data_IF_699206300022
#
_entry.id   IF_699206300022
#
_cell.length_a   1.000
_cell.length_b   1.000
_cell.length_c   1.000
_cell.angle_alpha   90.00
_cell.angle_beta   90.00
_cell.angle_gamma   90.00
#
_symmetry.space_group_name_H-M   'P 1'
#
loop_
_entity.id
_entity.type
_entity.pdbx_description
1 polymer ?
#
# COMPACT_ATOMS: atom_id res chain seq x y z
N UNK A 1 18.75 -6.24 11.00
CA UNK A 1 17.22 -6.42 12.17
C UNK A 1 16.87 -7.74 11.92
N UNK A 2 16.41 -8.47 10.77
CA UNK A 2 16.37 -9.64 10.92
C UNK A 2 16.76 -10.60 11.12
N UNK A 3 18.22 -10.71 10.80
CA UNK A 3 19.11 -11.58 11.43
C UNK A 3 19.40 -11.69 12.82
N UNK A 4 19.31 -10.46 13.39
CA UNK A 4 19.38 -9.59 14.89
C UNK A 4 18.14 -10.80 15.53
N UNK A 5 16.84 -10.68 14.86
CA UNK A 5 15.79 -11.00 15.26
C UNK A 5 15.84 -12.27 15.46
N UNK A 6 16.26 -13.03 14.46
CA UNK A 6 16.47 -14.78 14.48
C UNK A 6 17.76 -14.84 15.16
N UNK A 7 18.74 -14.76 15.50
CA UNK A 7 19.64 -15.01 17.16
C UNK A 7 18.90 -13.84 18.13
N UNK A 8 17.89 -13.60 18.51
CA UNK A 8 17.04 -13.37 19.29
C UNK A 8 16.16 -14.43 19.75
N UNK A 9 15.75 -15.46 18.98
CA UNK A 9 14.41 -16.14 18.92
C UNK A 9 13.09 -15.58 18.98
N UNK A 10 12.99 -14.36 17.85
CA UNK A 10 11.92 -13.23 18.22
C UNK A 10 11.45 -13.50 16.41
N UNK A 11 10.40 -14.12 16.13
CA UNK A 11 10.03 -14.50 14.86
C UNK A 11 8.71 -14.07 14.29
N UNK A 12 8.38 -12.70 14.94
CA UNK A 12 6.97 -12.03 14.57
C UNK A 12 6.79 -11.60 13.36
N UNK A 13 8.12 -11.11 12.53
CA UNK A 13 8.07 -10.65 11.33
C UNK A 13 8.76 -11.94 10.34
N UNK A 14 9.01 -13.53 11.09
CA UNK A 14 9.86 -14.20 10.18
C UNK A 14 9.12 -15.20 10.27
N UNK A 15 8.64 -16.36 9.09
CA UNK A 15 8.19 -17.67 8.97
C UNK A 15 8.83 -18.23 10.02
N UNK A 16 7.75 -19.49 10.94
CA UNK A 16 8.82 -20.24 12.06
C UNK A 16 9.77 -21.41 11.06
N UNK A 17 10.79 -21.17 11.49
CA UNK A 17 12.08 -21.78 10.61
C UNK A 17 11.55 -23.57 11.44
N UNK A 18 10.46 -24.44 10.54
CA UNK A 18 11.27 -25.86 11.09
C UNK A 18 12.20 -26.57 11.14
N UNK A 19 12.20 -27.88 11.74
CA UNK A 19 13.33 -28.65 11.48
C UNK A 19 13.77 -28.93 10.41
N UNK A 20 14.45 -28.08 9.30
CA UNK A 20 15.01 -28.41 8.31
C UNK A 20 16.18 -29.07 7.78
N UNK A 21 16.53 -29.51 7.14
CA UNK A 21 17.54 -31.03 6.51
C UNK A 21 18.52 -29.86 6.28
N UNK A 22 19.94 -29.78 6.78
CA UNK A 22 20.92 -29.21 6.01
C UNK A 22 21.53 -29.07 4.84
N UNK A 23 21.14 -30.12 4.10
CA UNK A 23 20.70 -30.31 2.44
C UNK A 23 19.89 -29.56 2.25
N UNK A 24 18.43 -29.10 2.41
CA UNK A 24 17.61 -28.39 2.25
C UNK A 24 18.21 -26.78 2.04
N UNK A 25 18.67 -26.32 3.63
CA UNK A 25 19.18 -25.44 3.58
C UNK A 25 20.14 -24.62 2.84
N UNK A 26 21.05 -25.67 2.10
CA UNK A 26 22.23 -25.46 1.27
C UNK A 26 21.61 -25.39 0.08
N UNK A 27 20.67 -26.02 -0.47
CA UNK A 27 19.89 -25.76 -1.45
C UNK A 27 19.25 -24.41 -1.88
N UNK A 28 18.17 -24.26 -0.84
CA UNK A 28 17.34 -22.77 -0.75
C UNK A 28 18.29 -21.68 -0.38
N UNK A 29 20.07 -21.85 0.17
CA UNK A 29 20.79 -20.76 -0.38
C UNK A 29 21.43 -20.52 -1.37
N UNK A 30 21.23 -21.16 -2.12
CA UNK A 30 22.25 -21.85 -3.81
C UNK A 30 21.13 -21.00 -4.46
N UNK A 31 19.54 -21.41 -4.29
CA UNK A 31 18.66 -20.95 -5.04
C UNK A 31 18.15 -19.39 -4.85
N UNK A 32 18.57 -18.94 -3.68
CA UNK A 32 18.37 -17.45 -3.16
C UNK A 32 18.88 -16.34 -4.40
N UNK A 33 20.44 -16.80 -4.50
CA UNK A 33 21.65 -16.11 -4.79
C UNK A 33 20.91 -16.06 -6.09
N UNK A 34 21.07 -16.80 -6.87
CA UNK A 34 20.47 -16.78 -8.31
C UNK A 34 19.29 -16.22 -8.41
N UNK A 35 18.40 -16.19 -7.42
CA UNK A 35 16.28 -15.33 -7.74
C UNK A 35 17.05 -14.07 -7.72
N UNK A 36 18.02 -13.59 -6.23
CA UNK A 36 18.04 -12.11 -5.90
C UNK A 36 18.46 -11.32 -7.62
N UNK A 37 19.42 -11.74 -7.92
CA UNK A 37 20.01 -11.75 -9.52
C UNK A 37 18.89 -11.36 -10.24
N UNK A 38 18.24 -12.36 -10.80
CA UNK A 38 17.43 -12.19 -11.29
C UNK A 38 15.94 -11.29 -11.43
N UNK A 39 15.67 -10.68 -10.07
CA UNK A 39 15.04 -10.14 -9.47
C UNK A 39 15.43 -8.37 -10.40
N UNK A 40 16.80 -8.32 -9.64
CA UNK A 40 17.30 -7.21 -10.06
C UNK A 40 17.35 -6.76 -11.13
N UNK A 41 18.08 -7.25 -12.04
CA UNK A 41 17.78 -7.28 -13.57
C UNK A 41 16.41 -7.30 -14.12
N UNK A 42 15.53 -7.63 -13.62
CA UNK A 42 13.75 -7.15 -14.45
C UNK A 42 13.45 -6.45 -13.38
N UNK A 43 13.54 -5.86 -12.31
CA UNK A 43 13.28 -4.59 -11.69
C UNK A 43 14.21 -3.56 -12.83
N UNK A 44 14.98 -3.55 -13.02
CA UNK A 44 15.67 -2.67 -13.99
C UNK A 44 15.45 -2.55 -15.00
N UNK A 45 14.70 -3.31 -15.94
CA UNK A 45 14.03 -3.54 -17.27
C UNK A 45 13.15 -2.66 -17.03
N UNK A 46 12.19 -3.08 -16.04
CA UNK A 46 11.16 -2.39 -15.61
C UNK A 46 11.05 -0.85 -15.63
N UNK A 47 12.20 -0.45 -14.72
CA UNK A 47 12.64 0.72 -14.33
C UNK A 47 12.88 1.69 -15.82
N UNK A 48 13.48 0.78 -16.76
CA UNK A 48 14.52 1.25 -17.75
C UNK A 48 12.35 1.77 -18.51
N UNK A 49 11.83 0.79 -18.95
CA UNK A 49 10.40 0.63 -19.91
C UNK A 49 9.57 1.85 -19.06
N UNK A 50 9.43 1.85 -17.83
CA UNK A 50 8.88 3.00 -17.12
C UNK A 50 9.46 4.82 -17.36
N UNK A 51 10.88 4.75 -17.08
CA UNK A 51 11.32 6.03 -17.63
C UNK A 51 11.28 6.08 -19.07
N UNK A 52 11.40 5.40 -19.61
CA UNK A 52 10.81 5.49 -21.28
C UNK A 52 9.65 6.03 -21.70
N UNK A 53 8.78 5.40 -21.07
CA UNK A 53 7.23 5.56 -21.13
C UNK A 53 6.91 6.97 -20.84
N UNK A 54 7.20 7.44 -19.60
CA UNK A 54 7.48 9.02 -18.90
C UNK A 54 8.15 9.83 -19.57
N UNK A 55 9.29 9.65 -20.24
CA UNK A 55 9.94 10.73 -20.72
C UNK A 55 8.99 10.97 -22.31
N UNK A 56 8.31 9.48 -23.14
CA UNK A 56 7.89 9.55 -24.58
C UNK A 56 6.65 10.58 -23.93
N UNK A 57 5.80 10.47 -22.57
CA UNK A 57 4.75 11.17 -22.01
C UNK A 57 4.91 12.59 -21.90
N UNK A 58 5.83 13.02 -21.33
CA UNK A 58 6.55 14.65 -21.24
C UNK A 58 6.20 15.27 -22.77
N UNK A 59 7.42 14.26 -23.61
CA UNK A 59 7.83 14.86 -24.63
C UNK A 59 6.67 15.10 -25.21
N UNK A 60 5.63 14.56 -25.63
CA UNK A 60 4.08 14.46 -26.29
C UNK A 60 3.11 15.58 -25.67
N UNK A 61 3.43 15.38 -24.28
CA UNK A 61 2.71 16.62 -23.55
C UNK A 61 3.09 18.08 -23.92
N UNK A 62 4.71 18.05 -23.97
CA UNK A 62 5.52 19.66 -23.99
C UNK A 62 4.74 19.87 -25.32
N UNK A 63 5.06 18.94 -26.19
CA UNK A 63 4.41 19.53 -28.06
C UNK A 63 3.63 19.92 -27.94
N UNK A 64 2.50 19.06 -27.58
CA UNK A 64 0.74 19.62 -27.73
C UNK A 64 0.42 20.84 -26.73
N UNK A 65 1.15 21.00 -25.50
CA UNK A 65 0.86 22.29 -24.80
C UNK A 65 1.53 23.40 -25.36
N UNK A 66 2.70 23.21 -26.21
CA UNK A 66 3.47 24.86 -26.82
C UNK A 66 2.66 24.48 -28.28
N UNK A 67 2.58 23.40 -28.73
CA UNK A 67 2.71 24.02 -30.29
C UNK A 67 1.25 24.22 -30.64
N UNK A 68 0.40 23.32 -29.50
CA UNK A 68 -0.62 23.68 -30.51
C UNK A 68 -1.87 24.59 -29.53
N UNK A 69 -2.07 24.84 -28.51
CA UNK A 69 -2.53 25.68 -27.54
C UNK A 69 -1.57 26.69 -26.56
N UNK A 70 -2.16 27.74 -27.24
CA UNK A 70 -1.41 28.95 -26.89
C UNK A 70 -2.13 29.16 -25.11
N UNK A 71 -3.60 28.53 -25.15
CA UNK A 71 -4.04 28.87 -23.59
C UNK A 71 -4.02 27.66 -22.58
N UNK A 72 -2.95 27.39 -22.87
CA UNK A 72 -2.36 26.23 -21.86
C UNK A 72 -2.59 26.84 -20.25
N UNK A 73 -2.52 28.15 -20.21
CA UNK A 73 -2.09 29.03 -18.98
C UNK A 73 -3.97 29.23 -18.35
N UNK A 74 -4.85 28.98 -19.07
CA UNK A 74 -6.29 28.84 -18.32
C UNK A 74 -6.83 27.43 -17.91
N UNK A 75 -6.32 26.53 -18.39
CA UNK A 75 -6.51 25.09 -18.10
C UNK A 75 -5.27 25.07 -16.69
N UNK A 76 -4.08 25.86 -16.45
CA UNK A 76 -3.84 25.69 -15.39
C UNK A 76 -4.49 26.36 -14.11
N UNK A 77 -4.89 27.85 -14.71
CA UNK A 77 -5.73 27.96 -13.73
C UNK A 77 -7.11 27.70 -13.12
N UNK A 78 -7.56 27.08 -14.05
CA UNK A 78 -8.91 26.55 -13.62
C UNK A 78 -8.38 25.02 -12.81
N UNK A 79 -7.64 24.60 -12.93
CA UNK A 79 -6.97 23.21 -11.98
C UNK A 79 -6.72 23.80 -10.38
N UNK A 80 -5.77 24.92 -10.94
CA UNK A 80 -5.47 25.29 -9.44
C UNK A 80 -6.90 26.00 -8.65
N UNK A 81 -7.46 26.33 -9.26
CA UNK A 81 -8.70 27.04 -8.60
C UNK A 81 -9.86 25.65 -8.05
N UNK A 82 -9.79 25.12 -8.59
CA UNK A 82 -10.51 23.29 -8.59
C UNK A 82 -9.68 22.98 -7.01
N UNK A 83 -8.63 22.98 -7.14
CA UNK A 83 -7.73 22.09 -6.05
C UNK A 83 -7.76 23.17 -4.92
N UNK A 84 -7.85 24.46 -5.06
CA UNK A 84 -7.88 25.36 -3.87
C UNK A 84 -9.39 25.49 -3.13
N UNK A 85 -10.86 24.92 -4.09
CA UNK A 85 -11.65 24.97 -3.62
C UNK A 85 -12.06 23.55 -2.91
N UNK A 86 -11.52 22.33 -3.13
CA UNK A 86 -11.11 21.21 -2.74
C UNK A 86 -10.34 21.49 -1.17
N UNK A 87 -9.71 21.97 -1.07
CA UNK A 87 -8.54 22.72 0.22
C UNK A 87 -9.48 23.06 1.20
N UNK A 88 -9.81 24.66 0.56
CA UNK A 88 -10.59 24.77 1.40
C UNK A 88 -12.06 24.30 2.14
N UNK A 89 -12.97 23.26 1.28
CA UNK A 89 -14.01 22.79 1.73
C UNK A 89 -13.39 21.74 3.00
N UNK A 90 -12.31 21.24 2.69
CA UNK A 90 -11.52 20.35 3.38
C UNK A 90 -11.06 20.74 5.00
N UNK A 91 -10.74 22.28 5.10
CA UNK A 91 -10.43 22.97 6.20
C UNK A 91 -11.49 23.54 6.88
N UNK A 92 -12.73 23.59 5.99
CA UNK A 92 -14.20 23.97 6.44
C UNK A 92 -14.73 22.72 7.38
N UNK A 93 -14.87 21.70 6.69
CA UNK A 93 -15.47 20.42 6.95
C UNK A 93 -14.93 20.23 8.84
N UNK A 94 -13.25 20.43 8.25
CA UNK A 94 -12.00 20.00 9.95
C UNK A 94 -13.08 21.11 10.96
N UNK A 95 -12.77 22.43 10.45
CA UNK A 95 -13.43 23.53 11.72
C UNK A 95 -14.75 23.29 12.03
N UNK A 96 -15.44 22.96 11.12
CA UNK A 96 -16.80 23.04 11.30
C UNK A 96 -17.12 21.18 12.57
N UNK A 97 -16.11 20.79 12.29
CA UNK A 97 -16.07 19.44 13.03
C UNK A 97 -15.54 19.79 14.60
N UNK A 98 -14.79 20.64 14.38
CA UNK A 98 -13.61 21.14 16.10
C UNK A 98 -14.85 21.68 16.72
N UNK A 99 -15.25 22.64 16.26
CA UNK A 99 -16.18 24.09 16.43
C UNK A 99 -17.62 24.34 16.79
N UNK A 100 -18.32 23.15 15.82
CA UNK A 100 -19.63 23.00 15.82
C UNK A 100 -20.20 21.74 16.62
N UNK A 101 -19.88 20.83 16.18
CA UNK A 101 -19.69 19.40 16.30
C UNK A 101 -18.93 18.37 17.42
N UNK A 102 -17.99 19.33 17.90
CA UNK A 102 -17.27 18.40 19.44
C UNK A 102 -17.41 18.69 20.63
N UNK A 103 -18.59 18.33 21.18
CA UNK A 103 -18.55 18.59 22.96
C UNK A 103 -17.55 18.02 23.40
N UNK A 104 -16.53 19.38 23.73
CA UNK A 104 -15.19 18.90 25.07
C UNK A 104 -13.79 17.97 24.14
N UNK A 105 -13.04 18.16 24.95
CA UNK A 105 -11.86 17.35 25.24
C UNK A 105 -11.56 16.06 25.91
N UNK A 106 -13.05 15.18 25.50
CA UNK A 106 -12.98 14.01 26.39
C UNK A 106 -12.81 13.21 25.57
N UNK A 107 -12.20 11.32 26.50
CA UNK A 107 -11.76 10.46 25.61
C UNK A 107 -13.01 9.84 24.18
N UNK A 108 -13.84 10.14 24.74
CA UNK A 108 -15.60 9.73 23.90
C UNK A 108 -16.02 10.56 23.18
N UNK A 109 -16.38 10.32 21.94
CA UNK A 109 -16.87 11.33 21.23
C UNK A 109 -18.30 11.72 21.42
N UNK A 110 -18.43 12.88 21.87
CA UNK A 110 -19.98 13.28 22.03
C UNK A 110 -20.28 14.51 21.41
N UNK A 111 -21.61 14.27 20.53
CA UNK A 111 -21.30 15.34 19.54
C UNK A 111 -22.56 16.04 20.25
N UNK A 112 -22.49 17.28 20.33
CA UNK A 112 -24.05 19.02 21.19
C UNK A 112 -24.84 18.51 19.88
N UNK A 113 -24.63 18.71 18.53
CA UNK A 113 -26.04 19.19 17.84
C UNK A 113 -26.04 18.16 16.65
N UNK A 114 -26.59 17.03 16.99
CA UNK A 114 -26.84 15.51 16.31
C UNK A 114 -27.94 16.32 14.99
N UNK A 115 -28.78 17.17 15.08
CA UNK A 115 -29.77 17.33 14.17
C UNK A 115 -28.59 18.33 12.96
N UNK A 116 -28.08 19.08 13.18
CA UNK A 116 -27.13 19.81 12.29
C UNK A 116 -26.29 19.01 11.60
N UNK A 117 -25.47 18.18 12.66
CA UNK A 117 -24.30 17.00 11.74
C UNK A 117 -25.21 16.23 10.72
N UNK A 118 -25.99 15.89 10.38
CA UNK A 118 -27.17 15.29 9.70
C UNK A 118 -27.11 15.79 8.48
N UNK A 119 -27.55 17.14 8.62
CA UNK A 119 -28.13 17.59 6.98
C UNK A 119 -26.69 18.55 6.74
N UNK A 120 -25.80 18.73 7.82
CA UNK A 120 -24.28 18.69 7.14
C UNK A 120 -23.84 17.46 5.98
N UNK A 121 -23.75 16.62 6.93
CA UNK A 121 -23.53 15.16 6.21
C UNK A 121 -24.13 15.04 4.58
N UNK A 122 -25.14 15.37 4.71
CA UNK A 122 -26.78 15.53 3.58
C UNK A 122 -26.00 16.16 2.61
N UNK A 123 -25.68 17.59 2.92
CA UNK A 123 -25.04 18.68 2.06
C UNK A 123 -23.77 18.33 1.51
N UNK A 124 -22.92 17.86 1.88
CA UNK A 124 -21.15 17.70 1.53
C UNK A 124 -21.06 15.91 1.06
N UNK A 125 -22.53 14.94 0.70
CA UNK A 125 -22.76 13.69 0.78
C UNK A 125 -21.80 13.42 -0.81
N UNK A 126 -22.54 14.53 -1.43
CA UNK A 126 -21.53 14.39 -3.09
C UNK A 126 -20.59 14.44 -3.45
N UNK A 127 -19.89 15.44 -2.66
CA UNK A 127 -18.26 15.98 -2.06
C UNK A 127 -17.38 15.34 -1.86
N UNK A 128 -18.32 14.32 -0.33
CA UNK A 128 -17.60 13.12 0.37
C UNK A 128 -17.07 12.25 -0.52
N UNK A 129 -17.93 11.69 -1.46
CA UNK A 129 -18.14 10.82 -2.32
C UNK A 129 -17.04 10.63 -3.59
N UNK A 130 -16.95 12.15 -4.00
CA UNK A 130 -15.30 12.54 -4.62
C UNK A 130 -14.16 12.24 -4.31
N UNK A 131 -14.25 12.76 -3.10
CA UNK A 131 -12.82 12.95 -2.44
C UNK A 131 -12.62 11.11 -2.08
N UNK A 132 -13.55 10.96 -1.64
CA UNK A 132 -13.31 9.03 -1.58
C UNK A 132 -12.59 8.30 -2.50
N UNK A 133 -13.48 8.72 -3.89
CA UNK A 133 -12.79 8.31 -5.33
C UNK A 133 -11.71 8.94 -5.53
N UNK A 134 -11.32 9.76 -5.23
CA UNK A 134 -9.79 10.70 -5.22
C UNK A 134 -8.90 9.65 -4.38
N UNK A 135 -9.17 9.61 -3.15
CA UNK A 135 -8.24 8.66 -2.07
C UNK A 135 -7.85 7.27 -2.56
N UNK A 136 -9.28 6.60 -2.96
CA UNK A 136 -9.13 5.42 -3.39
C UNK A 136 -8.18 5.27 -4.77
N UNK A 137 -8.00 6.31 -5.69
CA UNK A 137 -7.22 6.39 -7.30
C UNK A 137 -5.66 6.62 -6.32
N UNK A 138 -5.40 7.26 -5.43
CA UNK A 138 -4.03 7.67 -4.61
C UNK A 138 -3.12 6.11 -3.99
N UNK A 139 -4.46 5.27 -3.45
CA UNK A 139 -4.07 4.77 -2.67
C UNK A 139 -3.64 3.33 -4.12
N UNK A 140 -4.27 3.69 -5.14
CA UNK A 140 -3.85 2.22 -6.24
C UNK A 140 -2.10 2.64 -6.88
N UNK A 141 -2.04 4.32 -7.11
CA UNK A 141 -0.84 4.81 -6.99
C UNK A 141 -0.06 4.16 -6.52
N UNK A 142 -0.19 4.54 -4.92
CA UNK A 142 0.95 4.42 -4.35
C UNK A 142 0.74 3.09 -3.66
N UNK A 143 0.22 1.98 -3.43
CA UNK A 143 0.35 0.54 -3.82
C UNK A 143 1.30 0.01 -5.46
N UNK A 144 1.29 0.63 -6.28
CA UNK A 144 1.73 0.62 -7.59
C UNK A 144 3.28 0.73 -7.29
N UNK A 145 3.44 2.21 -6.87
CA UNK A 145 4.94 2.72 -6.15
C UNK A 145 5.39 1.60 -5.61
N UNK A 146 4.51 0.78 -4.35
CA UNK A 146 5.42 0.08 -3.58
C UNK A 146 5.96 -1.37 -4.02
N UNK A 147 4.93 -1.80 -4.99
CA UNK A 147 5.23 -2.77 -5.39
C UNK A 147 6.34 -2.90 -6.54
N UNK A 148 6.25 -1.88 -7.22
CA UNK A 148 6.96 -1.30 -8.25
C UNK A 148 8.65 -1.44 -7.35
N UNK A 149 9.07 -0.41 -6.44
CA UNK A 149 10.21 -1.07 -5.39
C UNK A 149 10.77 -2.03 -4.37
N UNK A 150 9.29 -2.94 -4.28
CA UNK A 150 9.44 -4.16 -3.60
C UNK A 150 9.95 -5.51 -5.04
N UNK A 151 9.81 -5.09 -6.20
CA UNK A 151 9.92 -5.98 -6.92
C UNK A 151 11.64 -6.18 -6.96
N UNK A 152 12.38 -4.83 -6.75
CA UNK A 152 13.76 -5.31 -7.01
C UNK A 152 14.07 -5.45 -5.62
N UNK A 153 13.58 -6.10 -4.68
CA UNK A 153 13.47 -6.01 -3.18
C UNK A 153 12.99 -7.51 -3.17
N UNK A 154 13.62 -9.27 -2.89
CA UNK A 154 12.80 -9.89 -2.29
C UNK A 154 13.01 -10.28 -1.23
N UNK A 155 13.47 -9.52 -0.24
CA UNK A 155 13.39 -9.83 1.52
C UNK A 155 11.91 -9.02 1.58
N UNK A 156 10.99 -8.52 0.72
CA UNK A 156 9.57 -7.91 0.62
C UNK A 156 8.64 -8.75 0.12
N UNK A 157 7.84 -9.18 1.16
CA UNK A 157 6.52 -10.24 0.66
C UNK A 157 5.74 -9.32 0.24
N UNK A 158 5.17 -8.59 -1.34
CA UNK A 158 4.59 -8.30 -2.10
C UNK A 158 2.88 -8.71 -1.87
N UNK A 159 2.79 -9.83 -0.96
CA UNK A 159 1.53 -10.25 -0.88
C UNK A 159 0.86 -9.53 0.39
N UNK A 160 -0.96 -9.52 0.71
CA UNK A 160 -1.09 -9.44 2.21
C UNK A 160 -0.80 -10.48 3.16
N UNK A 161 -0.44 -9.97 4.47
CA UNK A 161 0.29 -11.38 5.64
C UNK A 161 -1.03 -12.44 5.56
N UNK A 162 -2.10 -12.88 5.06
CA UNK A 162 -2.55 -13.65 5.29
C UNK A 162 -2.77 -14.44 3.99
N UNK A 163 -1.86 -14.29 2.43
CA UNK A 163 -1.81 -14.82 1.57
C UNK A 163 -0.25 -14.93 1.26
N UNK A 164 1.03 -14.46 2.15
CA UNK A 164 2.31 -14.59 2.02
C UNK A 164 3.15 -16.05 1.55
N UNK A 165 1.98 -16.90 1.72
CA UNK A 165 2.66 -18.23 0.91
C UNK A 165 2.33 -18.49 0.26
N UNK A 166 1.49 -17.63 -0.65
CA UNK A 166 1.52 -18.06 -2.33
C UNK A 166 2.57 -17.53 -3.41
N UNK A 167 3.20 -16.10 -2.40
CA UNK A 167 4.77 -15.96 -3.05
C UNK A 167 5.74 -16.86 -3.43
N UNK A 168 5.99 -17.36 -4.72
CA UNK A 168 7.47 -18.12 -4.57
C UNK A 168 8.42 -17.56 -3.85
N UNK A 169 9.23 -16.41 -3.75
CA UNK A 169 9.79 -15.90 -2.95
C UNK A 169 9.63 -16.01 -1.05
N UNK A 170 8.62 -16.39 -1.05
CA UNK A 170 8.16 -16.50 0.35
C UNK A 170 8.50 -18.31 0.40
N UNK A 171 7.72 -19.07 -0.50
CA UNK A 171 7.86 -20.27 -0.58
C UNK A 171 9.62 -20.59 -0.73
N UNK A 172 10.42 -20.57 -1.02
CA UNK A 172 11.86 -20.66 -0.94
C UNK A 172 12.12 -20.46 0.30
N UNK A 173 11.80 -19.70 1.38
CA UNK A 173 11.70 -19.86 2.59
C UNK A 173 11.18 -20.76 3.12
N UNK A 174 10.05 -21.40 3.01
CA UNK A 174 8.84 -21.95 3.21
C UNK A 174 8.60 -23.07 2.85
N UNK A 175 9.46 -23.50 1.38
CA UNK A 175 8.76 -25.13 0.70
C UNK A 175 9.75 -26.26 1.46
N UNK A 176 10.77 -25.91 1.74
CA UNK A 176 11.79 -26.42 2.82
C UNK A 176 11.11 -27.00 3.80
N UNK A 177 9.70 -26.37 4.49
CA UNK A 177 9.08 -26.77 5.90
C UNK A 177 7.53 -28.03 5.09
N UNK A 178 8.24 -27.76 4.00
CA UNK A 178 6.53 -28.51 3.34
C UNK A 178 7.08 -30.03 3.07
N UNK A 179 8.35 -30.21 2.97
CA UNK A 179 8.83 -31.70 2.00
C UNK A 179 9.13 -33.11 3.87
N UNK A 180 9.09 -31.98 4.81
CA UNK A 180 9.18 -32.58 6.22
C UNK A 180 7.33 -33.14 6.52
N UNK A 181 6.96 -33.97 5.41
CA UNK A 181 6.22 -35.57 5.82
C UNK A 181 4.80 -34.80 5.58
N UNK A 182 4.03 -36.17 5.11
CA UNK A 182 2.84 -35.97 4.96
C UNK A 182 2.03 -35.59 6.27
N UNK A 183 0.91 -34.86 5.47
CA UNK A 183 -0.50 -34.56 7.21
C UNK A 183 -0.04 -33.55 8.12
N UNK A 184 -0.97 -32.39 7.80
CA UNK A 184 -1.25 -31.16 8.59
C UNK A 184 -2.25 -30.85 7.64
N UNK A 185 -3.65 -31.05 8.08
CA UNK A 185 -4.93 -30.07 7.59
C UNK A 185 -4.62 -29.13 9.20
N UNK A 186 -4.57 -27.98 8.44
CA UNK A 186 -5.11 -26.80 9.39
C UNK A 186 -5.99 -25.86 8.72
N UNK A 187 -7.20 -26.04 8.85
CA UNK A 187 -8.53 -25.24 8.82
C UNK A 187 -8.15 -23.49 9.34
N UNK A 188 -8.40 -22.61 8.46
CA UNK A 188 -8.70 -21.39 8.97
C UNK A 188 -10.13 -21.18 9.56
N UNK A 189 -9.73 -20.70 11.46
CA UNK A 189 -10.46 -20.24 12.29
C UNK A 189 -10.62 -20.37 13.44
N UNK A 190 -9.96 -20.13 14.48
CA UNK A 190 -9.72 -20.00 15.62
C UNK A 190 -9.44 -19.16 16.38
N UNK A 191 -9.42 -17.84 16.59
CA UNK A 191 -9.33 -16.65 17.59
C UNK A 191 -10.19 -15.70 17.82
N UNK A 192 -11.49 -16.06 18.04
CA UNK A 192 -12.27 -15.11 18.61
C UNK A 192 -12.25 -16.09 20.55
N UNK A 193 -11.88 -16.35 21.21
CA UNK A 193 -11.76 -16.57 22.54
C UNK A 193 -12.11 -15.37 23.35
N UNK A 194 -13.24 -14.92 23.41
CA UNK A 194 -13.70 -13.86 24.77
C UNK A 194 -13.75 -14.49 25.77
N UNK A 195 -12.97 -14.28 26.58
CA UNK A 195 -12.93 -15.01 27.97
C UNK A 195 -13.76 -13.81 28.78
N UNK A 196 -14.89 -14.08 29.31
CA UNK A 196 -15.76 -13.72 30.57
C UNK A 196 -15.46 -12.44 31.19
#
# INVERSE_FOLDING_TARGET
TNLLAVYRGNFVNIPESGRQSGLSLCIGSLKFSGYQVAYIVMGHVWTCFFLFLLFLFITVFIIIVIGINSRWYLWVYTLCAMMSMTFILHILQTLLVKTFYLLGNTRYLRLDNRRFFFITIYYLFLFNILSGFVSCMIRIIKSCVVSFVAVSKMDICMLPRMIDLYDPATQISSSDSMEAGPWNERIPGTLFEIRE
#
